data_IF_752479097575
#
_entry.id   IF_752479097575
#
_cell.length_a   1.000
_cell.length_b   1.000
_cell.length_c   1.000
_cell.angle_alpha   90.00
_cell.angle_beta   90.00
_cell.angle_gamma   90.00
#
_symmetry.space_group_name_H-M   'P 1'
#
loop_
_entity.id
_entity.type
_entity.pdbx_description
1 polymer ?
#
# COMPACT_ATOMS: atom_id res chain seq x y z
N UNK A 1 -6.27 -20.63 27.63
CA UNK A 1 -5.88 -19.08 26.86
C UNK A 1 -6.75 -19.06 25.71
N UNK A 2 -7.40 -17.97 25.30
CA UNK A 2 -7.62 -17.77 23.90
C UNK A 2 -6.42 -17.44 23.35
N UNK A 3 -6.14 -18.29 22.41
CA UNK A 3 -4.98 -17.79 21.45
C UNK A 3 -4.47 -16.68 21.34
N UNK A 4 -3.65 -16.32 20.73
CA UNK A 4 -3.82 -14.78 20.34
C UNK A 4 -3.96 -14.73 18.87
N UNK A 5 -4.72 -14.20 18.03
CA UNK A 5 -4.95 -14.24 16.71
C UNK A 5 -4.43 -13.25 15.99
N UNK A 6 -4.17 -13.59 14.59
CA UNK A 6 -3.43 -12.35 13.89
C UNK A 6 -4.78 -11.49 13.76
N UNK A 7 -4.87 -10.21 13.59
CA UNK A 7 -6.27 -9.72 13.03
C UNK A 7 -6.07 -8.94 11.98
N UNK A 8 -5.09 -7.98 11.50
CA UNK A 8 -5.10 -7.85 10.15
C UNK A 8 -3.49 -7.30 9.89
N UNK A 9 -3.16 -6.65 8.93
CA UNK A 9 -2.15 -6.21 8.35
C UNK A 9 -2.72 -5.06 8.69
N UNK A 10 -1.83 -3.99 9.79
CA UNK A 10 -1.83 -2.77 10.08
C UNK A 10 -1.32 -1.38 8.95
N UNK A 11 0.15 -1.80 8.46
CA UNK A 11 0.86 -0.85 8.24
C UNK A 11 1.96 -1.87 7.28
N UNK A 12 2.03 -1.19 6.11
CA UNK A 12 3.44 -1.36 4.87
C UNK A 12 4.45 0.07 4.95
N UNK A 13 5.65 -0.54 5.18
CA UNK A 13 6.77 0.61 5.57
C UNK A 13 7.56 0.43 4.08
N UNK A 14 7.84 1.65 3.26
CA UNK A 14 9.11 1.53 2.91
C UNK A 14 9.92 1.92 3.62
N UNK A 15 11.46 1.74 3.22
CA UNK A 15 12.67 2.47 3.50
C UNK A 15 13.57 3.08 2.84
N UNK A 16 13.63 4.19 2.47
CA UNK A 16 14.92 4.67 1.27
C UNK A 16 15.76 5.59 1.73
N UNK A 17 16.77 5.56 1.33
CA UNK A 17 17.88 6.71 1.38
C UNK A 17 17.74 7.81 0.93
N UNK A 18 16.27 8.24 0.19
CA UNK A 18 16.04 9.31 -0.09
C UNK A 18 14.47 9.28 -0.24
N UNK A 19 13.78 9.30 0.95
CA UNK A 19 12.41 9.01 1.45
C UNK A 19 11.97 10.20 0.69
N UNK A 20 12.06 11.56 0.60
CA UNK A 20 11.64 12.73 -0.14
C UNK A 20 11.11 12.64 -1.70
N UNK A 21 12.45 12.27 -2.32
CA UNK A 21 12.29 11.85 -4.21
C UNK A 21 11.84 10.76 -4.11
N UNK A 22 11.51 9.35 -3.32
CA UNK A 22 10.24 8.53 -3.15
C UNK A 22 9.26 8.84 -2.80
N UNK A 23 8.79 9.52 -2.20
CA UNK A 23 7.16 10.12 -1.80
C UNK A 23 6.89 11.24 -2.59
N UNK A 24 7.64 12.26 -3.25
CA UNK A 24 7.21 12.86 -4.09
C UNK A 24 6.88 11.70 -5.34
N UNK A 25 7.36 10.96 -5.80
CA UNK A 25 7.16 9.95 -6.77
C UNK A 25 5.25 9.37 -6.49
N UNK A 26 5.47 8.62 -5.60
CA UNK A 26 4.25 8.08 -4.96
C UNK A 26 3.46 9.03 -5.08
N UNK A 27 3.15 10.59 -4.32
CA UNK A 27 2.21 11.27 -4.23
C UNK A 27 2.36 12.03 -5.52
N UNK A 28 3.61 12.18 -6.40
CA UNK A 28 3.09 13.11 -7.90
C UNK A 28 2.72 12.57 -8.60
N UNK A 29 3.18 11.51 -9.27
CA UNK A 29 3.03 10.47 -10.49
C UNK A 29 2.01 9.42 -9.97
N UNK A 30 2.12 8.63 -8.86
CA UNK A 30 1.38 7.71 -8.95
C UNK A 30 -0.01 8.10 -7.68
N UNK A 31 0.04 9.51 -7.93
CA UNK A 31 -1.40 10.06 -6.74
C UNK A 31 -2.04 9.48 -5.58
N UNK A 32 -0.88 8.76 -4.70
CA UNK A 32 -0.95 8.27 -3.53
C UNK A 32 -1.11 9.59 -2.14
N UNK A 33 -2.31 9.83 -1.37
CA UNK A 33 -2.48 10.69 -1.13
C UNK A 33 -1.38 11.29 0.05
N UNK A 34 -0.11 10.98 0.09
CA UNK A 34 1.07 10.81 0.97
C UNK A 34 1.40 11.99 1.72
N UNK A 35 1.31 12.31 2.97
CA UNK A 35 1.37 13.81 3.69
C UNK A 35 2.85 13.48 4.32
N UNK A 36 3.51 14.87 4.77
CA UNK A 36 4.82 14.81 5.81
C UNK A 36 4.22 14.45 7.09
N UNK A 37 4.55 13.37 7.92
CA UNK A 37 4.63 12.68 9.15
C UNK A 37 5.83 13.23 10.33
N UNK A 38 5.42 12.98 11.23
CA UNK A 38 6.53 13.38 12.49
C UNK A 38 5.99 12.53 13.63
N UNK A 39 7.03 11.71 14.23
CA UNK A 39 5.98 10.79 15.76
C UNK A 39 7.29 11.06 16.78
N UNK A 40 7.30 11.89 17.56
CA UNK A 40 8.26 11.69 18.24
C UNK A 40 9.47 12.40 17.99
N UNK A 41 10.68 11.75 18.36
CA UNK A 41 11.93 11.82 18.20
C UNK A 41 12.67 11.46 16.44
N UNK A 42 11.65 10.49 15.79
CA UNK A 42 11.76 10.25 14.20
C UNK A 42 12.19 11.74 13.38
N UNK A 43 13.18 11.45 12.48
CA UNK A 43 12.65 12.26 11.17
C UNK A 43 11.62 12.14 10.64
N UNK A 44 11.40 13.61 9.24
CA UNK A 44 10.44 13.46 8.75
C UNK A 44 10.13 12.11 8.02
N UNK A 45 8.31 11.94 8.07
CA UNK A 45 8.80 10.84 6.47
C UNK A 45 7.11 10.77 6.14
N UNK A 46 6.64 10.47 5.33
CA UNK A 46 5.50 10.41 4.76
C UNK A 46 4.84 9.31 5.21
N UNK A 47 3.29 9.14 5.35
CA UNK A 47 2.15 8.44 5.18
C UNK A 47 0.78 8.91 4.89
N UNK A 48 0.14 7.67 4.80
CA UNK A 48 -1.48 7.97 4.40
C UNK A 48 -1.81 6.78 4.94
N UNK A 49 -3.31 6.80 4.98
CA UNK A 49 -4.39 5.50 5.39
C UNK A 49 -4.52 5.20 4.23
N UNK A 50 -3.98 3.67 3.02
CA UNK A 50 -5.30 3.18 2.47
C UNK A 50 -5.96 1.80 2.55
N UNK A 51 -6.80 2.33 3.24
CA UNK A 51 -8.17 1.69 3.72
C UNK A 51 -7.74 1.55 4.98
N UNK A 52 -7.62 0.18 5.14
CA UNK A 52 -7.36 0.16 6.36
C UNK A 52 -5.55 -0.49 7.09
N UNK A 53 -5.02 0.28 5.92
CA UNK A 53 -3.86 0.09 5.93
C UNK A 53 -2.67 1.18 6.29
N UNK A 54 -2.01 1.53 6.84
CA UNK A 54 -0.94 2.56 7.36
C UNK A 54 0.06 2.34 6.31
N UNK A 55 0.02 2.94 5.23
CA UNK A 55 1.30 3.12 4.12
C UNK A 55 2.53 4.33 4.03
N UNK A 56 3.46 4.20 4.85
CA UNK A 56 4.30 5.49 4.76
C UNK A 56 5.81 4.99 4.05
N UNK A 57 6.57 6.15 3.88
CA UNK A 57 8.20 6.09 3.58
C UNK A 57 8.67 6.34 4.47
N UNK A 58 9.44 6.44 5.01
CA UNK A 58 10.56 6.47 5.98
C UNK A 58 11.75 6.32 5.28
N UNK A 59 12.32 7.69 5.78
CA UNK A 59 14.10 7.36 5.66
C UNK A 59 15.04 6.35 6.08
N UNK A 60 15.99 5.73 6.12
CA UNK A 60 16.57 4.50 6.46
C UNK A 60 17.08 4.59 7.93
N UNK A 61 17.22 5.80 8.71
CA UNK A 61 17.80 6.63 9.67
C UNK A 61 16.57 6.56 10.79
N UNK A 62 15.51 6.24 10.75
CA UNK A 62 14.42 6.16 11.63
C UNK A 62 14.47 4.79 11.68
N UNK A 63 15.29 3.39 11.15
CA UNK A 63 15.46 2.49 11.35
C UNK A 63 16.84 1.74 12.07
N UNK A 64 17.71 2.64 12.86
CA UNK A 64 19.17 2.18 12.93
C UNK A 64 18.94 1.21 13.85
N UNK A 65 18.44 0.57 14.69
CA UNK A 65 17.81 -0.28 15.15
C UNK A 65 18.51 -1.75 14.37
N UNK A 66 17.66 -1.80 13.16
CA UNK A 66 17.74 -2.92 12.79
C UNK A 66 18.86 -2.56 11.61
N UNK A 67 19.96 -3.12 11.81
CA UNK A 67 20.97 -3.16 10.18
C UNK A 67 20.27 -3.62 9.19
N UNK A 68 19.51 -4.86 9.29
CA UNK A 68 19.38 -5.37 7.99
C UNK A 68 18.30 -5.06 6.94
N UNK A 69 17.56 -3.56 7.45
CA UNK A 69 16.67 -2.77 6.60
C UNK A 69 17.45 -2.46 5.71
N UNK A 70 16.95 -3.29 4.61
CA UNK A 70 17.08 -2.93 3.25
C UNK A 70 16.01 -1.64 2.44
N UNK A 71 16.80 -1.10 1.35
CA UNK A 71 16.29 -0.46 0.34
C UNK A 71 15.73 -1.23 -1.05
N UNK A 72 14.99 -0.98 -1.65
CA UNK A 72 14.16 -1.66 -3.26
C UNK A 72 13.80 -3.13 -2.71
N UNK A 73 13.63 -3.67 -1.76
CA UNK A 73 12.69 -4.76 -1.90
C UNK A 73 11.63 -5.40 -1.32
N UNK A 74 10.13 -4.11 -2.23
CA UNK A 74 9.37 -4.45 -1.98
C UNK A 74 8.67 -4.50 -2.96
N UNK A 75 7.53 -5.31 -3.00
CA UNK A 75 6.45 -5.51 -4.10
C UNK A 75 5.57 -4.88 -3.58
N UNK A 76 4.64 -4.03 -4.09
CA UNK A 76 3.56 -3.48 -3.97
C UNK A 76 2.46 -3.70 -5.18
N UNK A 77 1.21 -3.17 -4.54
CA UNK A 77 -0.07 -3.93 -6.02
C UNK A 77 -1.34 -2.72 -5.70
N UNK A 78 -1.21 -2.26 -6.76
CA UNK A 78 -2.65 -0.83 -6.18
C UNK A 78 -3.35 -1.51 -7.51
N UNK A 79 -5.22 -1.05 -6.73
CA UNK A 79 -6.36 -1.44 -7.55
C UNK A 79 -6.15 -0.09 -8.30
N UNK A 80 -6.67 -0.05 -9.75
CA UNK A 80 -6.88 0.87 -10.23
C UNK A 80 -8.17 0.61 -11.35
N UNK A 81 -8.97 1.44 -11.32
CA UNK A 81 -10.48 1.20 -12.21
C UNK A 81 -10.38 1.26 -13.40
N UNK A 82 -9.46 2.03 -13.93
CA UNK A 82 -9.45 2.31 -15.47
C UNK A 82 -7.71 2.09 -15.56
N UNK A 83 -7.12 1.08 -16.32
CA UNK A 83 -6.12 1.33 -16.30
C UNK A 83 -5.64 1.66 -17.31
N UNK A 84 -6.26 1.99 -18.48
CA UNK A 84 -5.82 2.04 -19.60
C UNK A 84 -5.78 4.08 -19.41
N UNK A 85 -6.62 4.34 -18.83
CA UNK A 85 -6.55 6.09 -18.72
C UNK A 85 -5.38 6.25 -17.45
N UNK A 86 -4.79 5.49 -16.68
CA UNK A 86 -4.02 5.66 -15.71
C UNK A 86 -2.72 5.77 -16.50
N UNK A 87 -2.36 4.27 -17.15
CA UNK A 87 -1.09 4.37 -17.98
C UNK A 87 -0.62 5.96 -18.83
N UNK A 88 -1.75 5.76 -19.55
CA UNK A 88 -1.56 7.50 -20.09
C UNK A 88 -1.62 8.20 -19.62
N UNK A 89 -2.09 8.91 -18.15
CA UNK A 89 -1.51 9.69 -17.06
C UNK A 89 0.06 9.05 -16.50
N UNK A 90 0.25 8.15 -16.68
CA UNK A 90 1.79 8.15 -16.18
C UNK A 90 2.63 8.26 -17.38
N UNK A 91 2.54 7.94 -18.22
CA UNK A 91 2.83 8.08 -19.52
C UNK A 91 3.53 9.51 -19.68
N UNK A 92 2.68 10.56 -19.75
CA UNK A 92 2.33 12.26 -19.93
C UNK A 92 3.56 12.68 -18.92
N UNK A 93 3.43 11.82 -17.57
CA UNK A 93 4.72 12.24 -16.39
C UNK A 93 5.81 11.36 -16.43
N UNK A 94 6.28 10.97 -17.86
CA UNK A 94 7.66 9.99 -18.09
C UNK A 94 8.05 9.28 -17.10
N UNK A 95 6.58 7.96 -16.66
CA UNK A 95 6.67 6.56 -15.83
C UNK A 95 6.10 5.65 -16.99
N UNK A 96 7.07 4.76 -17.11
CA UNK A 96 6.60 3.78 -18.22
C UNK A 96 6.37 2.60 -17.97
N UNK A 97 5.58 1.95 -18.26
CA UNK A 97 5.12 0.14 -17.63
C UNK A 97 6.24 -0.56 -18.36
N UNK A 98 6.67 -1.67 -17.73
CA UNK A 98 7.79 -2.42 -17.24
C UNK A 98 7.06 -3.61 -18.93
N UNK A 99 6.17 -3.64 -19.12
CA UNK A 99 5.64 -4.73 -20.04
C UNK A 99 3.97 -3.86 -20.59
N UNK A 100 3.13 -4.31 -21.42
CA UNK A 100 2.31 -3.98 -21.60
C UNK A 100 0.97 -4.88 -21.23
N UNK A 101 -0.10 -4.38 -20.61
CA UNK A 101 -0.93 -4.99 -19.61
C UNK A 101 -1.32 -6.34 -20.37
N UNK A 102 -1.52 -7.14 -19.59
CA UNK A 102 -1.74 -8.66 -19.53
C UNK A 102 -2.88 -8.98 -18.48
N UNK A 103 -3.59 -9.99 -19.32
CA UNK A 103 -5.15 -10.68 -18.86
C UNK A 103 -4.35 -11.72 -18.43
N UNK A 104 -4.29 -11.55 -16.57
CA UNK A 104 -4.61 -13.12 -16.36
C UNK A 104 -5.96 -13.24 -14.99
N UNK A 105 -6.29 -14.35 -15.27
CA UNK A 105 -7.28 -14.48 -14.97
C UNK A 105 -8.30 -13.47 -15.08
N UNK A 106 -8.76 -12.95 -13.79
CA UNK A 106 -10.08 -12.02 -13.76
C UNK A 106 -9.48 -10.20 -13.84
N UNK A 107 -8.36 -10.42 -14.04
CA UNK A 107 -7.12 -9.48 -13.71
C UNK A 107 -6.83 -8.90 -14.75
N UNK A 108 -6.64 -7.43 -15.47
CA UNK A 108 -5.46 -7.00 -15.97
C UNK A 108 -4.95 -6.46 -15.40
N UNK A 109 -3.19 -6.75 -15.57
CA UNK A 109 -1.98 -6.44 -15.15
C UNK A 109 -0.98 -5.60 -15.61
N UNK A 110 -0.26 -4.94 -15.12
CA UNK A 110 1.07 -4.36 -15.89
C UNK A 110 2.41 -4.04 -14.40
N UNK A 111 2.88 -3.48 -14.79
CA UNK A 111 3.99 -2.99 -13.24
C UNK A 111 4.89 -2.01 -13.67
N UNK A 112 5.37 -1.05 -12.68
CA UNK A 112 6.04 0.07 -13.31
C UNK A 112 7.47 -0.07 -12.31
N UNK A 113 8.04 0.40 -12.36
CA UNK A 113 9.71 0.33 -10.84
C UNK A 113 9.10 2.13 -10.60
N UNK A 114 9.75 2.19 -8.71
CA UNK A 114 9.49 3.44 -8.15
C UNK A 114 11.18 3.73 -8.71
N UNK A 115 11.75 5.13 -7.67
CA UNK A 115 12.87 5.27 -8.16
C UNK A 115 13.92 4.68 -7.71
N UNK A 116 13.43 3.75 -6.27
CA UNK A 116 14.65 3.04 -5.38
C UNK A 116 14.28 1.66 -6.24
N UNK A 117 13.83 1.45 -7.12
CA UNK A 117 13.74 0.06 -7.72
C UNK A 117 12.56 -0.65 -7.54
N UNK A 118 11.62 -0.88 -6.69
CA UNK A 118 10.66 -1.23 -5.87
C UNK A 118 9.71 -1.81 -6.90
N UNK A 119 9.07 -2.75 -7.54
CA UNK A 119 8.09 -3.34 -8.23
C UNK A 119 6.94 -2.65 -7.72
N UNK A 120 6.06 -2.62 -8.38
CA UNK A 120 4.65 -1.69 -8.24
C UNK A 120 3.46 -2.45 -9.26
N UNK A 121 3.22 -3.18 -8.97
CA UNK A 121 2.05 -3.84 -9.74
C UNK A 121 0.57 -3.04 -9.67
N UNK A 122 0.08 -3.08 -11.11
CA UNK A 122 -0.69 -1.87 -11.26
C UNK A 122 -1.99 -2.76 -11.51
N UNK A 123 -3.11 -3.29 -11.28
CA UNK A 123 -4.48 -4.42 -11.06
C UNK A 123 -5.34 -3.75 -11.55
N UNK A 124 -6.14 -4.18 -12.52
CA UNK A 124 -7.35 -3.43 -12.54
C UNK A 124 -8.14 -4.80 -12.17
N UNK A 125 -9.28 -4.86 -11.85
CA UNK A 125 -9.86 -5.68 -11.44
C UNK A 125 -10.95 -6.15 -11.87
N UNK A 126 -11.48 -7.22 -12.27
CA UNK A 126 -12.54 -7.88 -12.70
C UNK A 126 -14.07 -7.52 -11.63
N UNK A 127 -15.11 -8.01 -12.15
CA UNK A 127 -16.24 -7.80 -11.37
C UNK A 127 -16.01 -9.04 -10.27
N UNK A 128 -15.87 -10.17 -10.76
CA UNK A 128 -15.77 -11.05 -9.90
C UNK A 128 -14.84 -10.81 -8.39
N UNK A 129 -13.93 -9.85 -7.97
CA UNK A 129 -13.18 -9.47 -7.59
C UNK A 129 -13.77 -8.46 -6.44
N UNK A 130 -14.58 -7.69 -6.80
CA UNK A 130 -15.29 -6.60 -6.25
C UNK A 130 -16.45 -7.44 -5.53
N UNK A 131 -17.16 -8.27 -6.06
CA UNK A 131 -18.42 -9.62 -5.50
C UNK A 131 -17.48 -10.06 -4.63
N UNK A 132 -16.37 -10.46 -4.72
CA UNK A 132 -15.62 -11.38 -3.42
C UNK A 132 -15.13 -10.45 -1.92
N UNK A 133 -14.90 -8.87 -2.74
CA UNK A 133 -14.99 -8.22 -1.41
C UNK A 133 -15.88 -7.78 -0.87
N UNK A 134 -16.78 -7.79 -1.43
CA UNK A 134 -18.27 -7.15 -1.34
C UNK A 134 -18.53 -8.35 -0.16
N UNK A 135 -18.58 -10.10 -0.33
CA UNK A 135 -18.66 -11.08 0.39
C UNK A 135 -17.94 -11.00 1.87
N UNK A 136 -16.64 -10.52 1.98
CA UNK A 136 -15.96 -10.47 2.28
C UNK A 136 -16.45 -8.80 3.73
N UNK A 137 -16.80 -8.40 3.38
CA UNK A 137 -17.29 -7.06 3.84
C UNK A 137 -18.49 -7.99 4.97
N UNK A 138 -19.47 -8.94 4.50
CA UNK A 138 -20.52 -9.38 4.68
C UNK A 138 -20.48 -10.59 5.37
N UNK A 139 -19.12 -11.11 5.40
CA UNK A 139 -18.59 -12.05 6.59
C UNK A 139 -17.82 -11.95 7.93
N UNK A 140 -18.24 -10.20 8.14
CA UNK A 140 -17.30 -9.76 8.97
C UNK A 140 -16.02 -9.66 9.57
N UNK A 141 -15.04 -9.23 8.38
CA UNK A 141 -13.76 -8.21 7.71
C UNK A 141 -13.81 -6.79 8.36
N UNK A 142 -14.57 -6.49 8.91
CA UNK A 142 -15.04 -4.95 9.29
C UNK A 142 -14.06 -5.22 10.74
N UNK A 143 -13.19 -4.65 10.68
CA UNK A 143 -12.05 -4.26 11.60
C UNK A 143 -12.83 -3.81 12.49
N UNK A 144 -13.40 -2.77 12.97
CA UNK A 144 -14.10 -1.95 13.84
C UNK A 144 -15.12 -2.68 14.53
N UNK A 145 -15.49 -3.46 13.45
CA UNK A 145 -17.19 -4.62 14.18
C UNK A 145 -16.80 -5.38 14.82
N UNK A 146 -15.36 -6.30 14.73
CA UNK A 146 -14.37 -6.86 15.31
C UNK A 146 -13.91 -6.34 16.47
N UNK A 147 -13.64 -5.58 16.52
CA UNK A 147 -13.01 -4.40 17.77
C UNK A 147 -14.33 -4.21 18.76
N UNK A 148 -15.27 -3.78 18.15
CA UNK A 148 -16.56 -3.51 19.19
C UNK A 148 -17.45 -4.86 19.81
N UNK A 149 -17.40 -6.24 18.90
CA UNK A 149 -17.88 -7.07 19.44
C UNK A 149 -16.75 -8.00 20.99
N UNK A 150 -15.67 -7.46 20.03
CA UNK A 150 -14.51 -8.13 21.33
C UNK A 150 -14.63 -7.16 22.95
N UNK A 151 -14.88 -5.72 22.94
CA UNK A 151 -14.88 -4.96 23.80
C UNK A 151 -16.06 -5.67 24.54
N UNK A 152 -17.43 -5.89 24.13
CA UNK A 152 -18.59 -6.26 24.28
C UNK A 152 -18.55 -7.45 24.87
N UNK A 153 -17.97 -8.54 24.55
CA UNK A 153 -17.62 -9.71 25.36
C UNK A 153 -16.46 -9.63 26.57
N UNK A 154 -15.71 -8.36 26.83
CA UNK A 154 -15.04 -8.17 27.84
C UNK A 154 -15.82 -7.15 28.61
N UNK A 155 -16.84 -6.71 28.42
CA UNK A 155 -17.91 -6.40 29.73
C UNK A 155 -17.45 -4.71 29.83
N UNK A 156 -16.52 -3.82 29.00
CA UNK A 156 -16.09 -2.56 29.06
C UNK A 156 -16.99 -1.95 28.44
#
# INVERSE_FOLDING_TARGET
MPNAELEFLSAVLIVSDDAERLARFYRDQLGVPLRPERHGETLQHWGCELGDVHFAIHPRENFQRDPNVGVGAVKLAFMIFDLDAYLQTLTQQGVQPLYEPEQVGGMRITAVRDPDGNFIELTELGRNWFERLRNRREQGFDVVARWEQRQSALGT
#
